data_IF_169683134661
#
_entry.id   IF_169683134661
#
_cell.length_a   1.000
_cell.length_b   1.000
_cell.length_c   1.000
_cell.angle_alpha   90.00
_cell.angle_beta   90.00
_cell.angle_gamma   90.00
#
_symmetry.space_group_name_H-M   'P 1'
#
loop_
_entity.id
_entity.type
_entity.pdbx_description
1 polymer ?
#
# COMPACT_ATOMS: atom_id res chain seq x y z
N UNK A 1 21.33 -21.47 55.26
CA UNK A 1 21.89 -20.21 54.78
C UNK A 1 22.46 -20.06 53.21
N UNK A 2 22.43 -21.49 52.83
CA UNK A 2 23.04 -21.34 51.07
C UNK A 2 22.27 -20.79 50.55
N UNK A 3 20.89 -20.56 50.71
CA UNK A 3 20.15 -20.35 49.55
C UNK A 3 19.82 -18.90 49.51
N UNK A 4 20.44 -17.90 50.30
CA UNK A 4 20.47 -16.42 50.85
C UNK A 4 21.22 -15.54 49.90
N UNK A 5 22.52 -16.29 49.23
CA UNK A 5 23.23 -15.83 48.53
C UNK A 5 23.02 -15.69 47.21
N UNK A 6 22.39 -17.02 46.73
CA UNK A 6 21.58 -17.24 45.61
C UNK A 6 20.84 -16.19 45.01
N UNK A 7 19.73 -15.97 46.01
CA UNK A 7 18.67 -15.05 46.50
C UNK A 7 19.06 -13.18 46.00
N UNK A 8 20.54 -13.58 46.86
CA UNK A 8 21.06 -11.75 46.66
C UNK A 8 21.68 -11.30 45.00
N UNK A 9 21.95 -12.75 44.53
CA UNK A 9 22.66 -12.85 43.13
C UNK A 9 21.69 -12.41 42.11
N UNK A 10 20.63 -13.35 42.59
CA UNK A 10 19.66 -13.12 41.18
C UNK A 10 19.41 -11.51 41.40
N UNK A 11 18.58 -11.26 42.36
CA UNK A 11 18.20 -9.71 42.89
C UNK A 11 18.85 -8.88 42.49
N UNK A 12 20.35 -9.10 42.49
CA UNK A 12 21.23 -7.96 41.41
C UNK A 12 21.42 -7.98 40.14
N UNK A 13 21.38 -9.19 39.95
CA UNK A 13 21.04 -9.25 38.45
C UNK A 13 20.33 -9.11 37.46
N UNK A 14 18.86 -9.06 38.64
CA UNK A 14 17.18 -8.49 37.68
C UNK A 14 17.93 -6.86 37.76
N UNK A 15 18.12 -6.78 39.26
CA UNK A 15 18.11 -5.60 38.98
C UNK A 15 19.24 -4.72 37.68
N UNK A 16 19.93 -5.06 37.44
CA UNK A 16 20.98 -4.67 36.31
C UNK A 16 20.17 -4.89 34.72
N UNK A 17 19.88 -5.92 34.96
CA UNK A 17 18.35 -6.82 33.85
C UNK A 17 17.78 -5.20 33.83
N UNK A 18 16.64 -4.51 34.63
CA UNK A 18 15.75 -4.10 34.87
C UNK A 18 16.46 -2.63 34.54
N UNK A 19 17.54 -2.18 34.98
CA UNK A 19 18.26 -1.32 34.53
C UNK A 19 18.69 -0.56 33.29
N UNK A 20 19.18 -2.08 32.66
CA UNK A 20 19.33 -2.06 31.30
C UNK A 20 17.96 -1.57 30.39
N UNK A 21 17.27 -2.43 30.80
CA UNK A 21 15.70 -2.49 29.71
C UNK A 21 15.44 -0.88 30.20
N UNK A 22 15.53 -0.48 31.41
CA UNK A 22 15.29 1.12 31.64
C UNK A 22 15.57 2.11 30.80
N UNK A 23 16.84 1.77 30.80
CA UNK A 23 18.00 2.99 29.79
C UNK A 23 17.56 2.91 28.52
N UNK A 24 17.18 2.00 27.67
CA UNK A 24 16.87 2.13 26.38
C UNK A 24 15.60 3.76 26.38
N UNK A 25 14.54 3.58 27.38
CA UNK A 25 13.66 4.89 27.34
C UNK A 25 14.17 5.76 27.38
N UNK A 26 15.47 5.99 28.23
CA UNK A 26 16.08 7.29 27.87
C UNK A 26 17.14 7.70 27.35
N UNK A 27 17.68 6.44 26.42
CA UNK A 27 18.54 6.75 25.05
C UNK A 27 16.93 6.90 23.89
N UNK A 28 16.50 6.70 24.03
CA UNK A 28 15.31 7.11 22.91
C UNK A 28 14.78 8.42 23.13
N UNK A 29 14.62 8.82 24.27
CA UNK A 29 13.77 10.06 24.56
C UNK A 29 14.92 10.93 24.39
N UNK A 30 16.36 11.23 24.38
CA UNK A 30 17.55 12.05 24.35
C UNK A 30 17.80 12.02 22.58
N UNK A 31 17.24 11.21 22.08
CA UNK A 31 17.62 11.37 20.53
C UNK A 31 16.25 11.97 20.16
N UNK A 32 15.15 11.51 20.72
CA UNK A 32 13.93 12.66 20.18
C UNK A 32 13.65 13.92 20.39
N UNK A 33 14.32 14.10 21.49
CA UNK A 33 14.59 16.05 22.01
C UNK A 33 15.96 16.31 20.88
N UNK A 34 16.71 15.49 20.81
CA UNK A 34 17.76 16.25 19.44
C UNK A 34 17.02 16.25 18.45
N UNK A 35 16.07 15.43 17.85
CA UNK A 35 15.31 15.30 16.71
C UNK A 35 14.50 16.59 16.70
N UNK A 36 13.80 16.81 17.83
CA UNK A 36 12.75 17.84 18.07
C UNK A 36 13.20 19.25 18.01
N UNK A 37 14.53 19.59 18.95
CA UNK A 37 14.94 20.78 18.40
C UNK A 37 15.64 20.58 16.97
N UNK A 38 15.99 19.74 16.29
CA UNK A 38 16.62 19.50 14.65
C UNK A 38 15.05 20.44 13.85
N UNK A 39 14.45 19.83 14.15
CA UNK A 39 13.41 20.10 13.75
C UNK A 39 12.38 21.67 13.96
N UNK A 40 12.64 21.87 14.81
CA UNK A 40 12.08 23.55 15.31
C UNK A 40 13.52 24.39 14.41
N UNK A 41 14.85 24.08 14.47
CA UNK A 41 15.42 24.89 13.51
C UNK A 41 14.97 25.01 12.15
N UNK A 42 14.82 23.67 11.30
CA UNK A 42 14.32 23.47 10.13
C UNK A 42 12.97 24.57 10.24
N UNK A 43 12.18 24.41 11.03
CA UNK A 43 10.96 25.43 11.00
C UNK A 43 11.46 26.74 10.89
N UNK A 44 12.02 27.10 12.03
CA UNK A 44 12.57 28.61 12.13
C UNK A 44 13.04 29.28 10.55
N UNK A 45 13.84 28.15 9.98
CA UNK A 45 14.48 28.83 8.91
C UNK A 45 13.36 28.98 7.75
N UNK A 46 12.71 28.07 8.10
CA UNK A 46 11.03 28.09 6.30
C UNK A 46 10.27 29.35 7.27
N UNK A 47 10.56 29.65 7.93
CA UNK A 47 9.33 30.76 8.58
C UNK A 47 10.39 32.12 8.25
N UNK A 48 11.38 32.12 8.52
CA UNK A 48 12.53 33.46 8.17
C UNK A 48 12.51 33.81 6.84
N UNK A 49 12.60 32.40 5.91
CA UNK A 49 12.31 32.15 4.60
C UNK A 49 10.96 32.92 3.60
N UNK A 50 9.95 32.64 4.63
CA UNK A 50 8.36 32.83 4.17
C UNK A 50 8.03 31.70 2.90
N UNK A 51 8.50 30.76 3.25
CA UNK A 51 8.13 29.19 2.57
C UNK A 51 7.86 27.96 3.39
N UNK A 52 6.96 28.28 4.83
CA UNK A 52 6.09 27.57 5.23
C UNK A 52 5.12 27.10 4.24
N UNK A 53 4.29 27.74 3.41
CA UNK A 53 3.37 27.57 3.04
C UNK A 53 1.70 27.88 3.41
N UNK A 54 0.97 26.69 3.64
CA UNK A 54 -0.47 26.27 4.09
C UNK A 54 -0.20 25.66 5.48
N UNK A 55 1.34 25.23 6.13
CA UNK A 55 1.58 24.99 7.53
C UNK A 55 1.72 25.90 7.99
N UNK A 56 1.16 25.25 9.74
CA UNK A 56 2.17 25.91 11.01
C UNK A 56 3.38 26.18 11.13
N UNK A 57 4.48 26.85 11.81
CA UNK A 57 5.22 26.41 12.62
C UNK A 57 5.39 24.91 13.13
N UNK A 58 4.70 24.98 14.07
CA UNK A 58 4.82 23.10 14.63
C UNK A 58 4.59 22.76 13.99
N UNK A 59 3.78 21.93 13.02
CA UNK A 59 3.58 21.21 11.90
C UNK A 59 4.79 20.92 10.70
N UNK A 60 5.43 22.10 10.63
CA UNK A 60 6.87 22.03 9.95
C UNK A 60 8.19 21.41 10.84
N UNK A 61 8.10 21.84 12.23
CA UNK A 61 8.80 21.49 13.34
C UNK A 61 8.82 19.90 13.20
N UNK A 62 7.16 19.64 13.66
CA UNK A 62 7.13 18.00 13.87
C UNK A 62 7.13 17.19 12.23
N UNK A 63 7.47 17.66 11.35
CA UNK A 63 7.57 16.75 10.23
C UNK A 63 8.81 17.24 9.68
N UNK A 64 9.83 17.66 10.07
CA UNK A 64 11.12 18.12 10.04
C UNK A 64 11.78 17.42 10.81
N UNK A 65 11.17 16.87 12.29
CA UNK A 65 11.93 16.31 13.84
C UNK A 65 11.68 14.61 12.89
N UNK A 66 9.95 14.39 12.42
CA UNK A 66 9.89 13.25 12.04
C UNK A 66 10.82 12.72 10.79
N UNK A 67 11.35 13.42 9.91
CA UNK A 67 12.17 12.97 8.87
C UNK A 67 13.72 12.96 9.47
N UNK A 68 13.91 13.72 9.90
CA UNK A 68 15.40 12.98 10.55
C UNK A 68 15.16 12.18 11.47
N UNK A 69 14.01 11.15 12.33
CA UNK A 69 14.09 10.35 13.03
C UNK A 69 14.09 8.92 11.55
N UNK A 70 13.08 9.20 10.49
CA UNK A 70 13.41 8.46 9.83
C UNK A 70 14.84 8.27 8.91
N UNK A 71 14.91 8.81 8.64
CA UNK A 71 16.31 9.11 7.78
C UNK A 71 17.55 8.38 8.84
N UNK A 72 17.20 8.81 9.93
CA UNK A 72 18.33 8.38 11.37
C UNK A 72 18.12 7.11 11.65
N UNK A 73 17.46 6.35 11.21
CA UNK A 73 16.47 4.82 11.38
C UNK A 73 17.74 3.91 12.34
N UNK A 74 18.79 4.03 11.14
CA UNK A 74 20.14 2.83 10.91
C UNK A 74 21.26 3.39 12.40
N UNK A 75 21.34 5.27 12.41
CA UNK A 75 22.15 5.43 13.71
C UNK A 75 22.33 5.41 14.69
N UNK A 76 23.47 4.72 15.18
CA UNK A 76 23.88 4.18 16.49
C UNK A 76 23.83 4.92 17.42
N UNK A 77 22.57 5.05 18.54
CA UNK A 77 22.26 5.99 19.41
C UNK A 77 22.76 5.20 20.89
N UNK A 78 23.07 4.19 20.77
CA UNK A 78 23.38 3.39 22.49
C UNK A 78 24.54 3.89 22.54
N UNK A 79 25.13 4.33 23.96
CA UNK A 79 26.54 4.52 23.87
C UNK A 79 27.52 3.54 24.14
N UNK A 80 27.14 2.54 24.25
CA UNK A 80 28.26 0.71 25.04
C UNK A 80 27.68 -0.27 24.14
N UNK A 81 27.02 -0.29 23.35
CA UNK A 81 26.69 -1.60 22.55
C UNK A 81 26.24 -1.58 20.85
N UNK A 82 26.31 0.31 20.50
CA UNK A 82 26.30 0.15 19.06
C UNK A 82 24.97 -0.16 18.39
N UNK A 83 23.73 -0.36 19.67
CA UNK A 83 22.69 -0.55 18.90
C UNK A 83 22.07 1.25 18.48
N UNK A 84 21.25 0.76 17.01
CA UNK A 84 20.77 1.53 16.65
C UNK A 84 19.90 2.17 16.76
N UNK A 85 19.01 3.35 16.27
CA UNK A 85 17.59 3.84 16.83
C UNK A 85 16.82 3.05 16.57
N UNK A 86 16.38 2.44 15.51
CA UNK A 86 15.15 1.72 15.55
C UNK A 86 15.66 0.56 16.57
N UNK A 87 16.38 -0.23 17.07
CA UNK A 87 16.84 -1.18 17.30
C UNK A 87 16.41 -0.78 19.43
N UNK A 88 17.27 -0.12 19.55
CA UNK A 88 16.42 1.09 21.07
C UNK A 88 14.54 1.39 21.24
N UNK A 89 14.31 1.50 20.11
CA UNK A 89 13.26 2.38 20.06
C UNK A 89 12.18 0.93 20.18
N UNK A 90 12.60 -0.27 19.53
CA UNK A 90 12.28 -1.99 19.91
C UNK A 90 12.09 -2.40 20.92
N UNK A 91 13.31 -1.93 21.81
CA UNK A 91 13.46 -2.55 23.12
C UNK A 91 12.81 -1.38 24.45
N UNK A 92 12.45 -0.87 23.75
CA UNK A 92 11.75 0.75 24.62
C UNK A 92 10.61 -0.01 25.39
N UNK A 93 10.03 0.07 26.69
CA UNK A 93 9.31 -0.09 27.33
C UNK A 93 7.83 0.27 26.58
N UNK A 94 7.13 -0.24 26.37
CA UNK A 94 5.41 -0.17 26.46
C UNK A 94 5.15 1.03 27.23
N UNK A 95 4.44 1.86 27.44
CA UNK A 95 3.45 2.54 28.21
C UNK A 95 2.07 2.61 27.93
N UNK A 96 2.03 2.09 27.18
CA UNK A 96 0.40 2.05 26.15
C UNK A 96 0.25 3.02 25.57
N UNK A 97 -1.52 3.10 25.12
CA UNK A 97 -1.96 4.30 24.79
C UNK A 97 -2.02 4.90 25.79
N UNK A 98 -2.25 5.25 26.62
CA UNK A 98 -2.74 6.57 27.79
C UNK A 98 -1.68 7.32 28.14
N UNK A 99 -0.22 6.70 28.18
CA UNK A 99 0.85 7.17 28.20
C UNK A 99 1.83 7.61 27.56
N UNK A 100 2.28 7.62 26.23
CA UNK A 100 2.82 7.42 24.78
C UNK A 100 2.24 8.11 24.45
N UNK A 101 0.26 8.17 24.42
CA UNK A 101 -0.19 8.41 23.21
C UNK A 101 -0.23 7.74 21.99
N UNK A 102 -1.06 7.72 21.30
CA UNK A 102 -0.93 7.16 19.35
C UNK A 102 -2.39 7.17 19.09
N UNK A 103 -2.56 6.13 18.62
CA UNK A 103 -4.07 5.71 17.85
C UNK A 103 -4.80 4.18 17.97
N UNK A 104 -6.23 4.49 18.02
CA UNK A 104 -6.75 3.56 18.26
C UNK A 104 -7.67 3.21 17.13
N UNK A 105 -7.98 2.81 16.38
CA UNK A 105 -8.77 2.27 15.24
C UNK A 105 -9.94 1.01 15.60
N UNK A 106 -10.71 1.16 15.49
CA UNK A 106 -11.50 -0.46 15.28
C UNK A 106 -12.14 -0.57 13.45
N UNK A 107 -11.20 -0.97 12.74
CA UNK A 107 -11.96 -1.83 11.60
C UNK A 107 -13.11 -2.59 11.57
N UNK A 108 -13.68 -2.88 10.54
CA UNK A 108 -14.78 -4.05 10.53
C UNK A 108 -14.88 -4.28 9.04
N UNK A 109 -14.41 -5.80 8.93
CA UNK A 109 -14.45 -6.44 7.72
C UNK A 109 -15.89 -6.84 6.72
N UNK A 110 -15.84 -6.06 5.78
CA UNK A 110 -16.90 -6.02 5.03
C UNK A 110 -17.65 -7.65 4.06
N UNK A 111 -18.20 -8.08 5.43
CA UNK A 111 -18.74 -9.50 5.51
C UNK A 111 -19.84 -9.28 4.26
N UNK A 112 -21.02 -8.35 3.82
CA UNK A 112 -21.53 -8.00 2.72
C UNK A 112 -20.89 -7.96 1.56
N UNK A 113 -19.93 -7.67 0.92
CA UNK A 113 -18.95 -7.39 -0.21
C UNK A 113 -18.54 -9.05 0.01
N UNK A 114 -18.22 -9.72 0.79
CA UNK A 114 -17.46 -10.94 0.76
C UNK A 114 -18.71 -12.00 0.17
N UNK A 115 -19.93 -12.01 0.91
CA UNK A 115 -20.81 -12.57 0.63
C UNK A 115 -21.66 -12.44 -1.15
N UNK A 116 -21.15 -11.32 -1.66
CA UNK A 116 -21.69 -10.35 -2.84
C UNK A 116 -20.98 -11.33 -3.94
N UNK A 117 -19.36 -11.40 -3.52
CA UNK A 117 -18.18 -11.95 -3.94
C UNK A 117 -18.33 -13.25 -4.53
N UNK A 118 -18.41 -14.47 -3.39
CA UNK A 118 -18.76 -15.50 -3.11
C UNK A 118 -20.09 -15.71 -4.06
N UNK A 119 -20.89 -14.92 -4.55
CA UNK A 119 -22.00 -15.26 -5.53
C UNK A 119 -21.71 -14.75 -6.83
N UNK A 120 -20.32 -14.56 -6.83
CA UNK A 120 -20.27 -14.06 -8.81
C UNK A 120 -20.77 -12.51 -8.76
N UNK A 121 -21.21 -12.10 -8.07
CA UNK A 121 -21.72 -10.53 -8.07
C UNK A 121 -23.33 -10.50 -8.43
N UNK A 122 -23.78 -11.86 -8.26
CA UNK A 122 -24.94 -11.70 -8.37
C UNK A 122 -26.01 -10.70 -8.70
N UNK A 123 -26.90 -10.62 -9.31
CA UNK A 123 -27.92 -9.44 -9.59
C UNK A 123 -29.35 -10.01 -8.88
N UNK A 124 -29.42 -11.17 -8.54
CA UNK A 124 -30.91 -11.25 -7.95
C UNK A 124 -31.79 -10.17 -6.87
N UNK A 125 -32.54 -9.99 -7.68
CA UNK A 125 -33.35 -8.78 -6.47
C UNK A 125 -33.71 -9.05 -5.25
N UNK A 126 -33.69 -10.33 -5.15
CA UNK A 126 -34.36 -10.97 -3.29
C UNK A 126 -32.87 -11.32 -2.49
N UNK A 127 -32.11 -11.53 -3.72
CA UNK A 127 -30.16 -11.68 -2.90
C UNK A 127 -30.27 -10.46 -2.26
N UNK A 128 -29.94 -9.23 -3.29
CA UNK A 128 -29.38 -8.12 -2.99
C UNK A 128 -30.64 -7.39 -2.11
N UNK A 129 -31.27 -7.44 -1.93
CA UNK A 129 -32.69 -7.46 -1.11
C UNK A 129 -32.46 -7.43 0.64
N UNK A 130 -31.89 -8.35 0.23
CA UNK A 130 -31.78 -9.68 2.00
C UNK A 130 -31.14 -8.89 2.30
N UNK A 131 -29.09 -9.13 1.51
CA UNK A 131 -28.08 -8.05 1.94
C UNK A 131 -28.60 -6.79 2.18
N UNK A 132 -29.53 -5.94 2.05
CA UNK A 132 -29.47 -5.16 2.52
C UNK A 132 -30.64 -4.31 3.62
N UNK A 133 -31.64 -5.76 3.41
CA UNK A 133 -32.27 -5.50 4.80
C UNK A 133 -31.45 -5.96 6.20
N UNK A 134 -30.76 -7.06 5.78
CA UNK A 134 -29.44 -7.67 6.99
C UNK A 134 -28.31 -6.38 7.70
N UNK A 135 -28.35 -5.62 6.80
CA UNK A 135 -27.39 -4.14 6.47
C UNK A 135 -27.99 -3.25 7.47
N UNK A 136 -29.20 -2.84 7.31
CA UNK A 136 -30.07 -2.28 8.01
C UNK A 136 -30.53 -2.82 9.85
N UNK A 137 -30.66 -4.08 9.58
CA UNK A 137 -30.70 -4.67 10.93
C UNK A 137 -28.88 -4.57 11.41
N UNK A 138 -28.36 -4.59 11.24
CA UNK A 138 -27.06 -4.89 12.06
C UNK A 138 -26.93 -3.16 12.39
N UNK A 139 -27.96 -2.30 11.66
CA UNK A 139 -27.45 -0.41 12.65
C UNK A 139 -28.39 -0.80 14.05
N UNK A 140 -29.06 -1.26 14.30
CA UNK A 140 -30.04 -1.77 15.27
C UNK A 140 -29.54 -2.66 16.39
N UNK A 141 -29.18 -3.82 15.82
CA UNK A 141 -28.79 -5.21 16.63
C UNK A 141 -27.51 -5.21 16.22
N UNK A 142 -26.98 -6.08 17.94
CA UNK A 142 -25.53 -6.53 17.59
C UNK A 142 -25.25 -7.88 17.29
N UNK A 143 -26.41 -8.53 16.48
CA UNK A 143 -25.97 -10.04 15.97
C UNK A 143 -24.80 -9.88 14.93
N UNK A 144 -24.49 -11.13 14.54
CA UNK A 144 -23.49 -11.31 13.24
C UNK A 144 -24.50 -11.52 11.80
N UNK A 145 -23.41 -10.71 11.34
CA UNK A 145 -24.17 -9.99 9.53
C UNK A 145 -24.41 -11.09 8.87
N UNK A 146 -24.18 -12.52 9.22
CA UNK A 146 -24.38 -14.32 8.34
C UNK A 146 -26.15 -14.43 9.05
N UNK A 147 -25.72 -14.90 10.33
CA UNK A 147 -27.16 -14.81 11.07
C UNK A 147 -28.34 -13.76 10.81
N UNK A 148 -28.00 -12.17 10.29
CA UNK A 148 -28.83 -11.41 9.77
C UNK A 148 -29.18 -11.62 8.77
N UNK A 149 -28.69 -12.02 7.89
CA UNK A 149 -28.67 -11.88 6.38
C UNK A 149 -29.02 -13.64 6.08
N UNK A 150 -29.26 -14.83 6.88
CA UNK A 150 -30.11 -15.63 6.79
C UNK A 150 -31.35 -15.44 7.63
N UNK A 151 -31.75 -14.84 8.28
CA UNK A 151 -33.36 -14.15 8.31
C UNK A 151 -34.07 -13.33 7.58
N UNK A 152 -33.28 -12.61 6.96
CA UNK A 152 -33.66 -11.68 6.24
C UNK A 152 -33.51 -12.67 4.66
N UNK A 153 -33.06 -13.58 4.48
CA UNK A 153 -33.73 -14.32 3.40
C UNK A 153 -34.51 -15.26 3.44
N UNK A 154 -34.74 -15.91 4.73
CA UNK A 154 -35.47 -16.66 4.90
C UNK A 154 -37.03 -15.77 4.84
N UNK A 155 -36.98 -14.94 5.26
CA UNK A 155 -38.46 -14.28 5.53
C UNK A 155 -38.59 -13.52 3.89
N UNK A 156 -37.68 -13.28 2.99
CA UNK A 156 -37.74 -12.42 1.62
C UNK A 156 -38.04 -13.29 0.51
N UNK A 157 -37.30 -14.85 0.34
CA UNK A 157 -37.19 -15.63 -0.64
C UNK A 157 -37.53 -16.89 -0.04
N UNK A 158 -38.46 -17.72 0.72
CA UNK A 158 -38.46 -18.75 1.31
C UNK A 158 -38.46 -19.89 0.71
N UNK A 159 -39.50 -19.26 -1.38
CA UNK A 159 -39.03 -20.51 -1.80
C UNK A 159 -37.72 -20.33 -3.31
N UNK A 160 -37.15 -19.49 -2.77
CA UNK A 160 -35.84 -19.94 -4.06
C UNK A 160 -34.87 -20.53 -3.37
N UNK A 161 -34.09 -21.08 -4.37
CA UNK A 161 -32.93 -22.20 -3.48
C UNK A 161 -32.11 -21.40 -3.40
N UNK A 162 -31.55 -21.67 -2.18
CA UNK A 162 -30.19 -20.28 -2.34
C UNK A 162 -28.95 -20.82 -3.11
N UNK A 163 -28.76 -22.31 -3.14
CA UNK A 163 -27.57 -22.79 -3.87
C UNK A 163 -27.66 -21.78 -5.42
N UNK A 164 -28.62 -21.92 -5.71
CA UNK A 164 -28.62 -21.05 -7.20
C UNK A 164 -27.88 -20.22 -7.22
N UNK A 165 -27.71 -19.26 -6.33
CA UNK A 165 -26.87 -18.16 -6.11
C UNK A 165 -25.50 -18.53 -5.66
N UNK A 166 -24.95 -19.14 -5.10
CA UNK A 166 -23.59 -19.56 -4.50
C UNK A 166 -22.89 -20.75 -5.76
N UNK A 167 -23.75 -21.33 -6.51
CA UNK A 167 -23.28 -22.41 -7.21
C UNK A 167 -22.77 -21.67 -8.44
N UNK A 168 -21.51 -21.38 -8.55
CA UNK A 168 -20.74 -20.88 -10.18
C UNK A 168 -19.85 -21.61 -10.22
N UNK A 169 -19.05 -21.35 -11.59
CA UNK A 169 -17.94 -21.67 -12.31
C UNK A 169 -16.71 -21.59 -11.56
N UNK A 170 -16.90 -20.17 -10.45
CA UNK A 170 -15.49 -20.11 -9.68
C UNK A 170 -15.67 -20.92 -8.31
N UNK A 171 -16.68 -21.10 -7.60
CA UNK A 171 -17.48 -20.99 -6.27
C UNK A 171 -17.87 -23.01 -6.31
N UNK A 172 -18.21 -23.12 -7.00
CA UNK A 172 -18.65 -24.98 -7.23
C UNK A 172 -18.02 -26.23 -6.46
N UNK A 173 -17.26 -25.69 -6.17
CA UNK A 173 -16.40 -27.05 -5.52
C UNK A 173 -16.56 -26.45 -3.94
N UNK A 174 -16.99 -25.35 -3.32
CA UNK A 174 -17.28 -24.55 -2.07
C UNK A 174 -18.83 -24.70 -2.35
N UNK A 175 -19.44 -24.23 -3.23
CA UNK A 175 -20.65 -24.30 -3.03
C UNK A 175 -21.28 -25.84 -4.09
N UNK A 176 -21.72 -27.01 -3.45
CA UNK A 176 -22.02 -27.71 -4.25
C UNK A 176 -23.55 -27.52 -4.64
N UNK A 177 -23.81 -27.72 -6.05
CA UNK A 177 -25.04 -28.03 -6.56
C UNK A 177 -26.56 -28.77 -5.69
N UNK A 178 -27.92 -27.81 -5.29
CA UNK A 178 -28.44 -28.54 -4.62
C UNK A 178 -28.50 -28.79 -3.32
N UNK A 179 -27.73 -27.90 -2.90
CA UNK A 179 -27.40 -27.87 -1.19
C UNK A 179 -28.16 -27.64 -0.17
N UNK A 180 -28.48 -27.63 0.63
CA UNK A 180 -30.04 -26.95 1.90
C UNK A 180 -28.78 -25.36 1.93
N UNK A 181 -30.23 -24.41 2.01
CA UNK A 181 -30.10 -23.67 2.46
C UNK A 181 -29.13 -23.68 3.95
N UNK A 182 -29.68 -24.09 4.83
CA UNK A 182 -28.53 -24.74 5.74
C UNK A 182 -27.22 -24.87 5.75
N UNK A 183 -27.10 -25.75 5.11
CA UNK A 183 -25.63 -26.00 4.74
C UNK A 183 -24.89 -24.45 3.93
N UNK A 184 -25.37 -23.70 3.14
CA UNK A 184 -25.03 -22.50 2.66
C UNK A 184 -24.43 -21.65 3.39
N UNK A 185 -25.06 -21.46 4.11
CA UNK A 185 -25.15 -20.62 5.50
C UNK A 185 -24.06 -21.61 6.49
N UNK A 186 -23.75 -22.32 6.50
CA UNK A 186 -22.58 -22.83 7.04
C UNK A 186 -21.18 -22.65 6.62
N UNK A 187 -21.56 -22.90 5.20
CA UNK A 187 -20.36 -22.74 4.31
C UNK A 187 -20.11 -20.56 4.84
N UNK A 188 -21.27 -20.14 4.35
CA UNK A 188 -20.91 -18.62 4.44
C UNK A 188 -19.99 -18.11 5.89
N UNK A 189 -20.34 -18.65 7.48
CA UNK A 189 -20.09 -18.64 8.20
C UNK A 189 -18.73 -19.17 8.63
N UNK A 190 -18.31 -20.09 8.05
CA UNK A 190 -16.65 -19.99 7.70
C UNK A 190 -16.07 -19.70 6.85
N UNK A 191 -16.59 -19.11 5.53
CA UNK A 191 -15.51 -18.62 4.76
C UNK A 191 -15.81 -16.83 5.19
N UNK A 192 -17.17 -16.47 5.57
CA UNK A 192 -16.80 -14.95 6.75
C UNK A 192 -15.73 -14.96 8.02
N UNK A 193 -15.03 -16.47 8.75
CA UNK A 193 -14.44 -16.62 9.86
C UNK A 193 -13.20 -16.68 9.00
N UNK A 194 -12.53 -17.17 8.07
CA UNK A 194 -11.53 -16.84 7.19
C UNK A 194 -11.07 -15.95 7.08
N UNK A 195 -12.65 -14.99 6.62
CA UNK A 195 -12.24 -13.69 6.03
C UNK A 195 -11.44 -12.57 7.15
N UNK A 196 -11.80 -12.45 8.44
CA UNK A 196 -11.33 -12.27 9.42
C UNK A 196 -10.36 -12.71 9.69
N UNK A 197 -9.82 -13.92 9.59
CA UNK A 197 -8.88 -14.25 9.97
C UNK A 197 -7.71 -13.73 8.96
N UNK A 198 -7.85 -13.75 7.75
CA UNK A 198 -7.02 -13.02 6.75
C UNK A 198 -6.58 -11.66 7.01
N UNK A 199 -8.06 -11.00 7.11
CA UNK A 199 -7.63 -9.38 7.68
C UNK A 199 -6.83 -9.36 8.70
N UNK A 200 -6.94 -9.64 9.31
CA UNK A 200 -6.49 -9.94 10.96
C UNK A 200 -4.89 -9.54 10.53
N UNK A 201 -4.49 -10.83 9.77
CA UNK A 201 -2.91 -11.31 9.13
C UNK A 201 -2.52 -10.40 8.55
N UNK A 202 -3.53 -9.39 7.49
CA UNK A 202 -3.20 -8.19 6.62
C UNK A 202 -2.79 -7.12 7.27
N UNK A 203 -3.77 -7.14 8.06
CA UNK A 203 -3.32 -5.41 8.92
C UNK A 203 -1.93 -5.76 9.60
N UNK A 204 -1.63 -6.69 10.50
CA UNK A 204 -0.44 -7.07 11.34
C UNK A 204 0.92 -6.58 10.33
N UNK A 205 0.99 -6.77 9.12
CA UNK A 205 1.61 -7.13 8.33
C UNK A 205 2.00 -5.67 7.77
N UNK A 206 0.94 -5.16 7.37
CA UNK A 206 0.99 -3.82 7.35
C UNK A 206 1.40 -2.75 8.70
N UNK A 207 0.91 -2.78 9.68
CA UNK A 207 1.69 -2.14 10.97
C UNK A 207 3.09 -2.83 11.09
N UNK A 208 3.31 -3.93 10.95
CA UNK A 208 5.04 -4.14 10.20
C UNK A 208 5.96 -3.27 9.81
N UNK A 209 5.26 -2.47 8.52
CA UNK A 209 5.94 -1.23 7.98
C UNK A 209 5.86 -0.20 8.45
N UNK A 210 4.77 0.31 9.62
CA UNK A 210 5.02 1.57 10.30
C UNK A 210 5.92 2.07 11.11
N UNK A 211 6.77 0.89 11.46
CA UNK A 211 7.57 0.44 12.39
C UNK A 211 7.52 1.15 14.03
N UNK A 212 6.20 1.09 14.37
CA UNK A 212 5.53 1.05 15.57
C UNK A 212 5.91 -0.12 16.24
N UNK A 213 6.71 0.18 17.58
CA UNK A 213 7.24 -0.52 18.93
C UNK A 213 5.83 -1.14 19.38
N UNK A 214 5.33 -2.43 19.18
CA UNK A 214 4.68 -3.63 19.53
C UNK A 214 2.87 -2.76 19.66
N UNK A 215 2.43 -3.38 18.29
CA UNK A 215 0.95 -3.29 18.47
C UNK A 215 0.49 -4.12 18.86
N UNK A 216 -1.05 -3.66 19.10
CA UNK A 216 -1.91 -5.01 19.95
C UNK A 216 -3.06 -4.67 18.87
N UNK A 217 -3.37 -6.12 18.46
CA UNK A 217 -4.19 -6.03 16.88
C UNK A 217 -5.01 -7.45 17.94
N UNK A 218 -6.48 -6.96 17.80
CA UNK A 218 -7.07 -8.12 18.66
C UNK A 218 -8.70 -8.15 17.65
N UNK A 219 -9.28 -9.57 17.49
CA UNK A 219 -10.45 -9.85 16.78
C UNK A 219 -11.83 -9.29 17.91
N UNK A 220 -12.29 -8.30 17.66
CA UNK A 220 -13.74 -8.35 18.64
C UNK A 220 -14.79 -9.02 18.02
N UNK A 221 -15.98 -9.31 19.04
CA UNK A 221 -17.45 -10.32 18.20
C UNK A 221 -17.84 -8.96 16.99
N UNK A 222 -18.78 -9.82 16.44
CA UNK A 222 -18.89 -9.54 14.59
C UNK A 222 -18.21 -9.37 13.68
N UNK A 223 -17.16 -9.55 13.77
CA UNK A 223 -16.09 -9.65 12.46
C UNK A 223 -15.53 -7.87 12.35
N UNK A 224 -15.32 -7.55 14.05
CA UNK A 224 -14.63 -6.35 14.09
C UNK A 224 -12.58 -6.46 14.64
N UNK A 225 -12.19 -5.62 14.65
CA UNK A 225 -10.77 -5.55 14.87
C UNK A 225 -10.34 -4.58 15.27
N UNK A 226 -9.89 -4.70 16.53
CA UNK A 226 -9.46 -3.65 17.55
C UNK A 226 -8.05 -3.65 17.03
N UNK A 227 -7.41 -2.15 16.35
CA UNK A 227 -6.17 -2.12 16.17
C UNK A 227 -5.43 -0.42 16.87
N UNK A 228 -4.14 -1.11 18.33
CA UNK A 228 -4.01 0.03 18.60
C UNK A 228 -2.65 -0.16 18.47
N UNK A 229 -2.14 1.77 18.22
CA UNK A 229 -1.03 1.40 17.41
C UNK A 229 0.09 2.87 18.80
N UNK A 230 0.16 2.37 19.61
CA UNK A 230 1.26 3.25 20.77
C UNK A 230 2.11 4.22 20.40
N UNK A 231 2.35 5.56 20.50
CA UNK A 231 3.43 6.21 20.27
C UNK A 231 3.61 6.48 18.24
N UNK A 232 2.66 6.13 17.92
CA UNK A 232 2.51 6.31 16.74
C UNK A 232 2.47 7.80 16.37
N UNK A 233 3.10 8.94 15.76
CA UNK A 233 3.18 10.49 15.53
C UNK A 233 2.21 10.79 14.14
N UNK A 234 2.58 9.87 13.14
CA UNK A 234 1.90 10.19 11.99
C UNK A 234 0.51 8.82 11.89
N UNK A 235 -0.49 9.59 12.10
CA UNK A 235 -1.49 8.82 12.31
C UNK A 235 -2.35 8.95 10.94
N UNK A 236 -2.14 10.19 9.72
CA UNK A 236 -2.80 9.86 8.33
C UNK A 236 -2.28 8.77 7.62
N UNK A 237 -0.88 8.75 7.95
CA UNK A 237 -0.10 7.91 7.33
C UNK A 237 -0.56 6.63 7.37
N UNK A 238 -0.61 6.32 9.38
CA UNK A 238 -1.23 4.99 9.75
C UNK A 238 -2.57 4.78 9.29
N UNK A 239 -3.44 5.44 9.13
CA UNK A 239 -4.84 5.46 8.76
C UNK A 239 -4.89 5.29 6.66
N UNK A 240 -4.07 5.47 6.40
CA UNK A 240 -3.90 5.36 4.98
C UNK A 240 -3.27 4.01 4.72
N UNK A 241 -2.29 3.64 5.62
CA UNK A 241 -1.56 2.29 5.80
C UNK A 241 -2.82 1.03 5.76
N UNK A 242 -3.69 1.40 7.03
CA UNK A 242 -4.59 0.73 7.38
C UNK A 242 -5.66 0.53 6.42
N UNK A 243 -5.74 1.47 5.49
CA UNK A 243 -7.42 1.86 4.48
C UNK A 243 -6.81 1.20 3.04
N UNK A 244 -5.73 1.20 2.78
CA UNK A 244 -5.38 0.78 1.68
C UNK A 244 -5.69 -0.73 0.95
N UNK A 245 -6.55 -0.68 0.17
CA UNK A 245 -6.97 -1.56 -0.79
C UNK A 245 -5.61 -2.16 -1.42
N UNK A 246 -5.04 -3.86 -1.19
CA UNK A 246 -3.77 -4.13 -1.90
C UNK A 246 -4.56 -5.04 -2.94
N UNK A 247 -5.41 -3.93 -3.94
CA UNK A 247 -5.20 -5.21 -5.44
C UNK A 247 -4.67 -5.68 -5.93
N UNK A 248 -3.59 -6.15 -6.31
CA UNK A 248 -2.93 -6.93 -6.64
C UNK A 248 -3.22 -7.87 -7.93
N UNK A 249 -2.77 -6.89 -9.07
CA UNK A 249 -3.04 -7.01 -10.38
C UNK A 249 -2.45 -7.45 -11.39
N UNK A 250 -1.97 -8.60 -12.11
CA UNK A 250 -1.37 -9.13 -12.75
C UNK A 250 -1.69 -8.70 -14.37
N UNK A 251 -0.90 -7.72 -14.73
CA UNK A 251 -0.95 -7.33 -16.29
C UNK A 251 -0.05 -8.26 -17.27
N UNK A 252 -0.60 -8.89 -18.54
CA UNK A 252 0.36 -9.09 -19.30
C UNK A 252 1.41 -8.10 -19.87
N UNK A 253 2.59 -8.14 -20.16
CA UNK A 253 3.14 -7.25 -20.56
C UNK A 253 4.31 -7.28 -21.89
N UNK A 254 4.47 -6.24 -22.92
CA UNK A 254 5.50 -6.82 -23.79
C UNK A 254 6.85 -6.55 -23.52
N UNK A 255 7.37 -7.10 -24.05
CA UNK A 255 9.09 -7.57 -24.15
C UNK A 255 9.66 -6.42 -25.03
N UNK A 256 10.64 -5.69 -24.25
CA UNK A 256 11.18 -4.35 -25.00
C UNK A 256 11.52 -5.38 -26.57
N UNK A 257 11.78 -6.43 -27.14
CA UNK A 257 12.67 -7.43 -28.38
C UNK A 257 10.88 -6.84 -29.22
N UNK A 258 9.57 -6.84 -28.58
CA UNK A 258 8.09 -6.69 -29.26
C UNK A 258 8.48 -5.69 -29.64
N UNK A 259 8.65 -4.27 -29.24
CA UNK A 259 8.31 -3.42 -28.86
C UNK A 259 8.99 -2.49 -29.90
N UNK A 260 10.28 -2.62 -29.87
CA UNK A 260 11.62 -2.17 -30.61
C UNK A 260 11.20 -2.07 -31.96
N UNK A 261 10.58 -2.53 -32.79
CA UNK A 261 10.36 -2.51 -33.66
C UNK A 261 9.04 -1.54 -34.51
N UNK A 262 8.21 -1.51 -33.54
CA UNK A 262 7.13 -0.73 -33.74
C UNK A 262 7.33 0.67 -32.89
N UNK A 263 8.25 1.02 -32.36
CA UNK A 263 9.30 2.10 -31.61
C UNK A 263 10.16 3.01 -32.85
N UNK A 264 10.58 2.12 -33.40
CA UNK A 264 11.17 2.69 -34.84
C UNK A 264 10.11 3.39 -36.09
N UNK A 265 9.67 2.55 -36.21
CA UNK A 265 8.24 2.73 -37.22
C UNK A 265 7.67 4.03 -36.67
N UNK A 266 7.41 4.35 -34.98
CA UNK A 266 7.07 5.65 -34.96
C UNK A 266 7.84 6.53 -34.86
N UNK A 267 8.71 6.43 -34.45
CA UNK A 267 9.95 7.36 -34.80
C UNK A 267 10.09 8.23 -36.53
N UNK A 268 10.51 7.19 -37.07
CA UNK A 268 9.85 7.63 -38.73
C UNK A 268 8.98 8.00 -39.50
N UNK A 269 7.90 7.96 -38.72
CA UNK A 269 6.49 8.27 -39.28
C UNK A 269 6.47 9.66 -38.34
N UNK A 270 6.93 9.84 -37.29
CA UNK A 270 7.01 11.12 -36.72
C UNK A 270 8.18 11.93 -37.42
N UNK A 271 8.81 11.87 -38.17
CA UNK A 271 10.17 12.37 -38.92
C UNK A 271 9.55 12.74 -40.34
N UNK A 272 9.30 11.94 -40.72
CA UNK A 272 8.08 12.31 -42.13
C UNK A 272 7.28 13.54 -42.25
N UNK A 273 6.54 13.28 -40.83
CA UNK A 273 5.70 14.26 -40.87
C UNK A 273 6.46 15.95 -40.53
N UNK A 274 7.25 15.66 -39.75
CA UNK A 274 7.99 16.91 -39.48
C UNK A 274 9.27 17.71 -40.20
N UNK A 275 9.82 16.25 -40.95
CA UNK A 275 11.07 17.01 -41.99
C UNK A 275 10.77 16.47 -43.40
N UNK A 276 9.81 16.34 -43.73
CA UNK A 276 9.29 15.52 -45.40
C UNK A 276 10.25 15.88 -46.05
N UNK A 277 11.50 16.89 -46.36
CA UNK A 277 12.39 17.02 -47.09
C UNK A 277 13.89 15.86 -47.00
N UNK A 278 13.69 15.57 -45.74
CA UNK A 278 14.55 14.48 -45.36
C UNK A 278 14.23 13.22 -45.99
N UNK A 279 13.15 12.34 -46.53
CA UNK A 279 12.74 11.28 -46.96
C UNK A 279 12.67 11.49 -48.37
N UNK A 280 12.62 10.25 -49.33
CA UNK A 280 12.10 10.31 -50.70
C UNK A 280 13.24 10.27 -51.82
N UNK A 281 13.31 10.60 -52.67
CA UNK A 281 14.01 9.78 -54.53
C UNK A 281 15.14 10.94 -53.78
N UNK A 282 14.94 12.22 -53.38
CA UNK A 282 15.69 13.71 -53.99
C UNK A 282 16.35 13.85 -52.40
N UNK A 283 16.21 12.99 -51.50
CA UNK A 283 16.58 13.13 -49.76
C UNK A 283 18.33 13.01 -50.24
N UNK A 284 19.21 13.83 -49.25
CA UNK A 284 20.59 14.27 -49.56
C UNK A 284 20.62 12.56 -48.53
N UNK A 285 21.92 12.12 -48.64
CA UNK A 285 22.14 11.08 -48.52
C UNK A 285 22.61 11.14 -46.75
N UNK A 286 22.81 10.60 -45.78
CA UNK A 286 22.67 10.38 -44.63
C UNK A 286 23.97 10.55 -43.96
N UNK A 287 25.27 10.29 -45.01
CA UNK A 287 26.78 10.57 -44.49
C UNK A 287 26.94 12.49 -44.86
N UNK A 288 26.11 12.60 -45.65
CA UNK A 288 25.79 14.88 -45.79
C UNK A 288 25.44 15.44 -45.03
N UNK A 289 24.36 15.15 -43.97
CA UNK A 289 23.37 15.40 -43.10
C UNK A 289 24.11 16.57 -41.90
N UNK A 290 24.08 17.38 -41.84
CA UNK A 290 24.05 18.06 -40.72
C UNK A 290 23.80 17.18 -39.16
N UNK A 291 24.26 17.80 -38.09
CA UNK A 291 23.58 16.99 -36.74
C UNK A 291 22.22 17.67 -36.37
N UNK A 292 21.88 18.84 -37.09
CA UNK A 292 20.61 18.96 -36.94
C UNK A 292 19.46 18.55 -37.53
N UNK A 293 20.00 18.15 -38.91
CA UNK A 293 19.11 17.35 -39.78
C UNK A 293 19.03 15.62 -39.41
N UNK A 294 20.41 14.81 -38.65
CA UNK A 294 20.29 13.37 -38.49
C UNK A 294 19.64 13.85 -36.59
N UNK A 295 19.30 14.57 -36.24
CA UNK A 295 18.33 15.11 -35.08
C UNK A 295 16.71 15.11 -35.63
N UNK A 296 16.71 16.08 -36.50
CA UNK A 296 14.93 15.79 -37.59
C UNK A 296 15.12 14.76 -37.66
N UNK A 297 15.65 14.06 -38.38
CA UNK A 297 15.18 12.31 -39.13
C UNK A 297 14.96 11.32 -37.88
N UNK A 298 15.65 11.54 -36.42
CA UNK A 298 15.04 10.90 -35.41
C UNK A 298 14.84 11.52 -34.08
N UNK A 299 13.53 12.17 -34.42
CA UNK A 299 12.60 13.48 -33.45
C UNK A 299 12.64 12.37 -31.98
N UNK A 300 11.83 11.04 -32.13
CA UNK A 300 11.87 10.06 -31.03
C UNK A 300 13.61 9.77 -30.18
N UNK A 301 14.08 8.92 -31.18
CA UNK A 301 15.43 8.74 -30.60
C UNK A 301 16.51 9.52 -30.25
N UNK A 302 16.26 10.66 -30.65
CA UNK A 302 16.93 12.04 -30.06
C UNK A 302 17.24 12.39 -28.73
N UNK A 303 16.24 11.89 -27.97
CA UNK A 303 15.68 12.31 -26.40
C UNK A 303 15.17 11.20 -25.97
N UNK A 304 15.19 9.85 -26.44
CA UNK A 304 14.46 8.46 -25.97
C UNK A 304 15.60 7.00 -26.52
N UNK A 305 16.38 6.74 -25.45
CA UNK A 305 17.54 5.70 -25.35
C UNK A 305 16.70 4.64 -25.70
N UNK A 306 16.60 3.56 -26.56
CA UNK A 306 15.84 2.30 -26.08
C UNK A 306 17.24 1.06 -25.37
N UNK A 307 16.53 0.43 -24.37
CA UNK A 307 16.99 -0.65 -23.84
C UNK A 307 17.34 -2.14 -24.75
N UNK A 308 18.27 -2.22 -25.38
CA UNK A 308 18.82 -3.59 -26.21
C UNK A 308 19.44 -4.45 -25.75
N UNK A 309 20.09 -4.76 -24.25
CA UNK A 309 21.02 -4.95 -23.74
C UNK A 309 20.41 -6.29 -22.96
N UNK A 310 19.03 -6.28 -22.41
CA UNK A 310 18.38 -7.34 -21.92
C UNK A 310 16.96 -6.92 -22.43
N UNK A 311 16.54 -8.76 -22.62
CA UNK A 311 14.77 -8.84 -22.88
C UNK A 311 14.08 -8.33 -21.14
N UNK A 312 13.24 -7.55 -21.59
CA UNK A 312 12.98 -7.19 -20.47
C UNK A 312 11.27 -6.37 -20.52
N UNK A 313 10.38 -5.98 -19.79
CA UNK A 313 9.56 -5.01 -19.92
C UNK A 313 9.87 -3.11 -19.68
N UNK A 314 11.41 -2.64 -19.28
CA UNK A 314 12.04 -1.50 -20.11
C UNK A 314 11.94 -1.20 -21.66
N UNK A 315 11.39 -0.47 -22.11
CA UNK A 315 11.54 -0.54 -23.41
C UNK A 315 12.64 0.48 -24.12
N UNK A 316 13.25 1.85 -22.59
CA UNK A 316 14.19 2.34 -22.84
C UNK A 316 14.06 3.40 -22.09
N UNK A 317 15.06 4.45 -21.78
CA UNK A 317 15.21 5.36 -21.01
C UNK A 317 15.40 7.01 -21.54
N UNK A 318 14.87 7.97 -20.88
CA UNK A 318 14.65 9.34 -21.36
C UNK A 318 15.23 10.05 -19.96
N UNK A 319 15.71 11.31 -20.15
CA UNK A 319 16.44 12.06 -19.23
C UNK A 319 14.69 12.73 -18.49
N UNK A 320 14.51 13.13 -16.99
CA UNK A 320 13.75 13.43 -16.35
C UNK A 320 13.13 14.80 -17.40
N UNK A 321 14.41 15.50 -17.65
CA UNK A 321 13.53 17.37 -18.04
C UNK A 321 13.32 16.61 -19.27
N UNK A 322 13.22 15.59 -20.35
CA UNK A 322 12.60 15.12 -21.86
C UNK A 322 11.28 14.36 -21.63
N UNK A 323 10.96 13.93 -20.30
CA UNK A 323 10.04 12.75 -20.43
C UNK A 323 8.28 13.50 -20.78
N UNK A 324 8.39 15.41 -20.79
CA UNK A 324 7.10 15.80 -21.55
C UNK A 324 7.38 15.66 -22.98
N UNK A 325 8.54 15.67 -23.33
CA UNK A 325 8.59 15.56 -24.82
C UNK A 325 8.60 14.51 -25.48
N UNK A 326 9.13 13.21 -25.04
CA UNK A 326 8.65 12.31 -25.35
C UNK A 326 7.63 11.38 -25.12
N UNK A 327 6.44 12.07 -24.20
CA UNK A 327 4.93 11.50 -24.40
C UNK A 327 4.31 12.10 -24.93
N UNK A 328 4.51 13.65 -25.28
CA UNK A 328 4.05 14.55 -26.37
C UNK A 328 4.23 13.93 -27.93
N UNK A 329 5.57 13.30 -28.32
CA UNK A 329 6.11 12.78 -29.18
C UNK A 329 5.45 11.33 -29.36
N UNK A 330 4.89 10.43 -28.49
CA UNK A 330 4.30 9.18 -28.41
C UNK A 330 2.82 9.24 -28.92
N UNK A 331 2.36 10.73 -28.24
CA UNK A 331 1.05 10.59 -28.47
C UNK A 331 0.34 11.46 -29.58
N UNK A 332 1.17 11.72 -30.88
CA UNK A 332 0.94 12.07 -32.10
C UNK A 332 0.18 11.35 -32.59
N UNK A 333 -0.62 11.62 -33.89
CA UNK A 333 -1.34 10.75 -34.46
C UNK A 333 -0.62 9.63 -35.32
N UNK A 334 0.73 10.44 -35.80
CA UNK A 334 1.86 9.54 -37.16
C UNK A 334 2.38 8.61 -36.26
N UNK A 335 2.37 8.63 -34.83
CA UNK A 335 3.32 8.09 -33.78
C UNK A 335 2.39 6.65 -33.32
N UNK A 336 1.02 7.18 -32.59
CA UNK A 336 0.36 6.08 -32.29
C UNK A 336 -0.30 5.10 -33.18
N UNK A 337 -0.51 5.48 -34.92
CA UNK A 337 -0.57 4.59 -35.90
C UNK A 337 0.11 3.53 -35.86
N UNK A 338 1.69 4.04 -35.85
CA UNK A 338 2.94 3.26 -35.95
C UNK A 338 2.57 2.31 -34.74
N UNK A 339 2.35 2.53 -33.57
CA UNK A 339 2.83 1.54 -32.33
C UNK A 339 1.46 0.71 -32.54
N UNK A 340 0.28 1.03 -32.72
CA UNK A 340 -1.17 0.22 -32.59
C UNK A 340 -1.67 0.86 -31.72
N UNK A 341 -2.76 0.24 -31.59
CA UNK A 341 -3.72 0.30 -30.32
C UNK A 341 -3.82 -0.53 -28.93
N UNK A 342 -3.30 -2.08 -29.07
CA UNK A 342 -2.85 -2.26 -28.51
C UNK A 342 -1.65 -2.54 -27.05
N UNK A 343 -0.83 -1.48 -27.87
CA UNK A 343 0.50 -1.05 -27.33
C UNK A 343 0.51 0.33 -26.33
N UNK A 344 0.55 0.23 -25.06
CA UNK A 344 0.47 1.58 -24.27
C UNK A 344 2.21 1.93 -23.76
N UNK A 345 2.81 2.85 -23.89
CA UNK A 345 4.20 3.27 -23.37
C UNK A 345 3.90 3.97 -22.33
#
# INVERSE_FOLDING_TARGET
MQNKNILVVFTVLLAFATLYTLSFNWVASGFETTADEYGAYVADSLESAGALGDQTFDEAAAQAAREFLRDSATAEIYPVFGHSYRHVKEQELNLGLDLKGGMSVTLEVSLPDLIVALSDYSDNAEFRGALSDAKALRKSTGDDFVTLFERAWTERAPEVELWRIFHNMENKDLFPAKSSDAEIFDILRAEAQTAIDNTESIIRKRIDQLGVAQPNVQKLQNGRILVELPGIDDRERARKQLKSTANLEFWETYFNDEVIGRLGAANEALAKVQSPELFGENAPADSTLTQDQLRAKNPLFSVFQLELGRRSAVVGYTLASDTNRVNDLLSQPAAREALGSDLRL
#
